data_IF_539143297880
#
_entry.id   IF_539143297880
#
_cell.length_a   1.000
_cell.length_b   1.000
_cell.length_c   1.000
_cell.angle_alpha   90.00
_cell.angle_beta   90.00
_cell.angle_gamma   90.00
#
_symmetry.space_group_name_H-M   'P 1'
#
loop_
_entity.id
_entity.type
_entity.pdbx_description
1 polymer ?
#
# COMPACT_ATOMS: atom_id res chain seq x y z
N UNK A 1 30.48 -26.01 -6.56
CA UNK A 1 30.77 -24.45 -6.98
C UNK A 1 29.96 -24.51 -8.43
N UNK A 2 28.88 -24.11 -8.27
CA UNK A 2 28.51 -23.51 -9.22
C UNK A 2 28.13 -22.05 -9.65
N UNK A 3 29.31 -21.20 -10.31
CA UNK A 3 29.34 -20.00 -10.34
C UNK A 3 28.02 -19.55 -11.42
N UNK A 4 27.06 -18.89 -10.14
CA UNK A 4 25.87 -17.73 -10.99
C UNK A 4 26.52 -16.99 -11.77
N UNK A 5 26.47 -16.71 -12.79
CA UNK A 5 26.70 -15.50 -13.30
C UNK A 5 25.28 -14.42 -13.68
N UNK A 6 25.67 -13.51 -12.96
CA UNK A 6 24.35 -12.74 -12.46
C UNK A 6 24.15 -11.74 -13.87
N UNK A 7 23.79 -12.22 -14.67
CA UNK A 7 23.20 -11.62 -15.97
C UNK A 7 22.81 -10.37 -15.83
N UNK A 8 23.07 -9.22 -15.36
CA UNK A 8 22.53 -7.75 -15.16
C UNK A 8 21.31 -7.58 -16.15
N UNK A 9 20.02 -8.59 -16.26
CA UNK A 9 19.25 -7.99 -16.93
C UNK A 9 18.21 -7.48 -16.55
N UNK A 10 16.87 -6.02 -17.01
CA UNK A 10 16.83 -5.26 -16.11
C UNK A 10 15.49 -5.73 -15.80
N UNK A 11 15.35 -6.90 -16.00
CA UNK A 11 13.53 -7.36 -15.67
C UNK A 11 13.97 -8.52 -15.05
N UNK A 12 14.04 -8.50 -13.23
CA UNK A 12 14.15 -9.84 -12.96
C UNK A 12 12.66 -10.32 -12.33
N UNK A 13 12.91 -11.99 -12.98
CA UNK A 13 11.68 -12.41 -12.15
C UNK A 13 11.34 -12.90 -11.16
N UNK A 14 10.18 -12.49 -10.34
CA UNK A 14 9.95 -13.50 -9.01
C UNK A 14 10.16 -14.80 -9.70
N UNK A 15 11.04 -15.39 -8.16
CA UNK A 15 11.44 -17.03 -8.77
C UNK A 15 11.17 -17.75 -7.23
N UNK A 16 10.94 -16.76 -6.43
CA UNK A 16 9.90 -17.55 -5.03
C UNK A 16 8.50 -17.75 -5.30
N UNK A 17 8.54 -18.96 -5.42
CA UNK A 17 6.99 -19.94 -5.19
C UNK A 17 6.33 -19.20 -4.04
N UNK A 18 4.76 -19.10 -4.55
CA UNK A 18 3.48 -18.49 -3.34
C UNK A 18 2.32 -18.71 -3.70
N UNK A 19 1.41 -19.20 -2.64
CA UNK A 19 0.06 -19.04 -2.93
C UNK A 19 -0.55 -17.73 -2.83
N UNK A 20 -1.46 -17.43 -4.16
CA UNK A 20 -2.03 -16.04 -4.39
C UNK A 20 -3.08 -16.26 -3.86
N UNK A 21 -3.82 -15.04 -2.78
CA UNK A 21 -4.82 -15.51 -2.58
C UNK A 21 -5.41 -13.74 -3.08
N UNK A 22 -6.86 -14.03 -3.45
CA UNK A 22 -7.63 -13.02 -3.53
C UNK A 22 -8.96 -13.10 -3.51
N UNK A 23 -8.78 -12.53 -1.60
CA UNK A 23 -10.33 -12.52 -1.27
C UNK A 23 -11.67 -11.44 -1.35
N UNK A 24 -12.67 -11.73 -0.98
CA UNK A 24 -13.69 -10.94 -1.53
C UNK A 24 -14.39 -10.31 -0.45
N UNK A 25 -13.97 -10.77 0.86
CA UNK A 25 -14.17 -9.76 2.22
C UNK A 25 -13.38 -9.78 3.01
N UNK A 26 -13.55 -8.80 3.83
CA UNK A 26 -12.45 -8.61 4.84
C UNK A 26 -12.31 -9.51 6.20
N UNK A 27 -13.78 -11.10 6.05
CA UNK A 27 -13.87 -11.74 7.05
C UNK A 27 -12.65 -12.60 6.63
N UNK A 28 -12.60 -13.02 5.18
CA UNK A 28 -11.50 -13.96 4.35
C UNK A 28 -10.33 -13.44 4.47
N UNK A 29 -10.06 -12.65 4.18
CA UNK A 29 -8.70 -11.44 4.19
C UNK A 29 -8.34 -11.77 5.69
N UNK A 30 -8.69 -11.71 6.63
CA UNK A 30 -8.45 -11.50 8.00
C UNK A 30 -8.12 -12.92 8.11
N UNK A 31 -8.74 -14.25 7.96
CA UNK A 31 -8.66 -15.47 7.99
C UNK A 31 -7.30 -15.79 7.41
N UNK A 32 -7.21 -15.59 5.98
CA UNK A 32 -6.06 -15.81 5.01
C UNK A 32 -4.58 -15.39 5.68
N UNK A 33 -4.91 -13.75 6.47
CA UNK A 33 -3.63 -13.46 7.49
C UNK A 33 -3.06 -14.02 8.53
N UNK A 34 -3.89 -15.00 9.13
CA UNK A 34 -3.50 -16.11 10.34
C UNK A 34 -2.73 -17.44 9.53
N UNK A 35 -3.14 -17.09 8.19
CA UNK A 35 -1.16 -17.99 7.69
C UNK A 35 -0.27 -17.73 8.05
N UNK A 36 0.93 -18.70 8.51
CA UNK A 36 2.40 -18.08 8.97
C UNK A 36 2.85 -17.82 7.61
N UNK A 37 4.06 -16.84 7.37
CA UNK A 37 4.71 -16.33 6.59
C UNK A 37 3.66 -15.86 5.45
N UNK A 38 2.83 -14.99 5.81
CA UNK A 38 1.78 -14.34 4.77
C UNK A 38 2.31 -12.72 4.35
N UNK A 39 2.41 -12.46 3.54
CA UNK A 39 2.56 -11.02 2.87
C UNK A 39 1.15 -10.45 2.20
N UNK A 40 0.73 -9.14 2.76
CA UNK A 40 -0.09 -8.39 2.58
C UNK A 40 0.15 -7.50 0.96
N UNK A 41 -0.28 -7.98 -0.33
CA UNK A 41 -0.36 -7.10 -1.55
C UNK A 41 -1.64 -6.29 -1.47
N UNK A 42 -1.43 -4.50 -0.97
CA UNK A 42 -2.10 -3.86 -1.73
C UNK A 42 -2.03 -3.18 -3.21
N UNK A 43 -1.14 -1.99 -3.50
CA UNK A 43 -0.57 -1.51 -4.50
C UNK A 43 0.39 -2.11 -5.23
N UNK A 44 1.07 -2.75 -4.44
CA UNK A 44 2.39 -3.81 -4.80
C UNK A 44 3.92 -3.07 -5.03
N UNK A 45 3.92 -1.75 -5.01
CA UNK A 45 5.04 -1.12 -5.59
C UNK A 45 6.28 -1.34 -4.46
N UNK A 46 6.03 -1.58 -3.35
CA UNK A 46 7.01 -1.85 -2.30
C UNK A 46 7.40 -3.49 -2.87
N UNK A 47 6.47 -4.20 -1.99
CA UNK A 47 6.19 -6.22 -2.13
C UNK A 47 6.73 -6.47 -3.48
N UNK A 48 6.35 -6.26 -4.85
CA UNK A 48 6.73 -6.96 -5.66
C UNK A 48 8.31 -6.88 -6.03
N UNK A 49 8.86 -5.10 -6.02
CA UNK A 49 10.28 -5.20 -5.94
C UNK A 49 10.74 -5.77 -4.69
N UNK A 50 10.42 -6.06 -3.58
CA UNK A 50 10.83 -7.37 -2.69
C UNK A 50 10.69 -8.61 -3.26
N UNK A 51 9.84 -8.84 -3.38
CA UNK A 51 9.94 -10.33 -4.56
C UNK A 51 10.89 -10.87 -5.92
N UNK A 52 11.10 -9.29 -6.37
CA UNK A 52 11.90 -9.44 -7.44
C UNK A 52 13.40 -9.44 -7.07
N UNK A 53 13.66 -8.89 -6.14
CA UNK A 53 15.14 -8.26 -5.26
C UNK A 53 15.57 -9.67 -4.01
N UNK A 54 14.65 -10.45 -4.37
CA UNK A 54 14.67 -11.86 -3.38
C UNK A 54 15.10 -11.52 -1.95
N UNK A 55 14.64 -10.02 -1.15
CA UNK A 55 14.65 -9.62 -0.24
C UNK A 55 13.37 -10.13 1.11
N UNK A 56 12.35 -10.49 0.34
CA UNK A 56 11.11 -11.51 1.16
C UNK A 56 10.48 -12.58 0.18
N UNK A 57 10.18 -13.37 1.06
CA UNK A 57 10.08 -14.82 0.53
C UNK A 57 8.66 -15.56 1.29
N UNK A 58 7.36 -14.68 1.17
CA UNK A 58 6.18 -14.95 1.51
C UNK A 58 5.53 -16.51 1.19
N UNK A 59 5.38 -17.32 2.05
CA UNK A 59 4.43 -18.69 1.32
C UNK A 59 2.79 -18.27 0.75
N UNK A 60 2.59 -17.01 1.61
CA UNK A 60 0.93 -16.83 1.17
C UNK A 60 1.46 -15.23 0.60
N UNK A 61 0.53 -15.04 -0.40
CA UNK A 61 0.32 -13.33 -0.41
C UNK A 61 -1.18 -13.02 -1.11
N UNK A 62 -1.83 -12.38 0.03
CA UNK A 62 -2.92 -11.68 0.27
C UNK A 62 -3.48 -10.69 -0.34
N UNK A 63 -3.90 -10.71 -1.72
CA UNK A 63 -4.18 -9.11 -2.35
C UNK A 63 -5.90 -8.62 -1.99
N UNK A 64 -5.57 -7.58 -1.19
CA UNK A 64 -7.10 -6.83 -0.77
C UNK A 64 -7.66 -6.16 -1.71
N UNK A 65 -7.24 -5.69 -2.84
CA UNK A 65 -8.21 -4.84 -3.75
C UNK A 65 -9.51 -5.43 -4.51
N UNK A 66 -9.63 -6.73 -4.33
CA UNK A 66 -11.14 -7.72 -4.12
C UNK A 66 -12.11 -6.88 -3.09
N UNK A 67 -11.39 -6.34 -1.70
CA UNK A 67 -12.32 -6.22 -0.51
C UNK A 67 -13.04 -4.90 -0.85
N UNK A 68 -13.95 -4.95 -0.61
CA UNK A 68 -14.93 -3.34 -1.40
C UNK A 68 -14.79 -2.80 0.08
N UNK A 69 -14.89 -3.26 1.30
CA UNK A 69 -15.12 -2.31 1.94
C UNK A 69 -13.60 -1.87 2.64
N UNK A 70 -12.56 -2.16 2.01
CA UNK A 70 -10.99 -1.60 2.04
C UNK A 70 -10.97 -0.28 0.88
N UNK A 71 -11.62 -0.32 0.53
CA UNK A 71 -11.71 0.62 -0.56
C UNK A 71 -12.45 2.36 -0.67
N UNK A 72 -12.82 1.94 1.09
CA UNK A 72 -14.15 3.73 1.10
C UNK A 72 -12.61 4.53 1.23
N UNK A 73 -13.14 5.89 0.57
CA UNK A 73 -12.66 7.16 0.99
C UNK A 73 -13.83 8.22 0.80
N UNK A 74 -13.73 9.08 2.44
CA UNK A 74 -14.88 9.59 2.77
C UNK A 74 -14.63 10.59 3.51
N UNK A 75 -15.39 11.93 3.47
CA UNK A 75 -14.64 12.97 4.76
C UNK A 75 -15.85 12.21 6.16
N UNK A 76 -15.96 12.16 7.15
CA UNK A 76 -16.45 12.09 8.48
C UNK A 76 -16.48 12.78 9.80
N UNK A 77 -17.69 13.43 9.62
CA UNK A 77 -18.04 14.24 11.09
C UNK A 77 -17.95 13.54 12.12
N UNK A 78 -17.82 13.79 13.19
CA UNK A 78 -17.91 12.71 14.11
C UNK A 78 -18.58 13.80 15.04
N UNK A 79 -19.93 13.48 16.31
CA UNK A 79 -20.35 14.35 16.68
C UNK A 79 -19.62 15.23 17.60
N UNK A 80 -18.23 15.23 18.43
CA UNK A 80 -17.75 15.75 18.81
C UNK A 80 -16.88 17.43 18.19
N UNK A 81 -17.87 17.42 16.90
CA UNK A 81 -17.21 18.57 16.49
C UNK A 81 -16.19 18.16 14.59
N UNK A 82 -15.36 16.99 15.51
CA UNK A 82 -14.13 16.33 14.98
C UNK A 82 -14.51 15.65 13.18
N UNK A 83 -13.67 16.48 12.75
CA UNK A 83 -14.17 16.64 11.14
C UNK A 83 -12.48 15.82 10.74
N UNK A 84 -12.85 14.55 9.83
CA UNK A 84 -11.24 13.62 9.70
C UNK A 84 -11.82 12.91 8.13
N UNK A 85 -10.57 12.54 7.85
CA UNK A 85 -10.78 11.90 6.29
C UNK A 85 -10.99 10.38 7.08
N UNK A 86 -11.70 9.14 6.32
CA UNK A 86 -11.54 7.54 6.28
C UNK A 86 -10.69 7.32 5.05
N UNK A 87 -9.68 6.51 4.53
CA UNK A 87 -9.13 6.17 3.75
C UNK A 87 -8.87 4.60 4.10
N UNK A 88 -9.90 3.99 3.20
CA UNK A 88 -9.74 2.66 3.14
C UNK A 88 -8.12 2.14 2.79
N UNK A 89 -7.72 0.73 3.13
CA UNK A 89 -6.23 0.60 2.80
C UNK A 89 -5.85 0.10 1.34
N UNK A 90 -6.78 -0.11 0.50
CA UNK A 90 -6.53 -0.25 -0.34
C UNK A 90 -7.03 1.59 -1.28
N UNK A 91 -7.42 2.21 -0.99
CA UNK A 91 -7.46 3.40 -1.68
C UNK A 91 -5.82 4.07 -2.10
N UNK A 92 -5.61 4.54 -2.89
CA UNK A 92 -4.65 4.59 -3.92
C UNK A 92 -4.25 6.09 -3.86
N UNK A 93 -2.36 6.25 -3.43
CA UNK A 93 -2.73 7.70 -3.12
C UNK A 93 -3.14 8.77 -3.91
N UNK A 94 -3.24 8.39 -5.48
CA UNK A 94 -4.04 9.34 -6.87
C UNK A 94 -5.11 9.64 -6.59
N UNK A 95 -6.11 8.52 -5.61
CA UNK A 95 -7.36 9.19 -5.35
C UNK A 95 -7.01 10.28 -4.38
N UNK A 96 -6.24 9.95 -3.43
CA UNK A 96 -6.30 11.00 -2.43
C UNK A 96 -5.83 12.58 -2.98
N UNK A 97 -4.77 11.80 -3.42
CA UNK A 97 -4.00 13.62 -4.50
C UNK A 97 -5.29 13.50 -5.18
N UNK A 98 -6.11 13.63 -6.05
CA UNK A 98 -7.57 14.17 -6.74
C UNK A 98 -8.14 14.90 -5.65
N UNK A 99 -8.17 14.24 -4.53
CA UNK A 99 -9.83 15.05 -3.81
C UNK A 99 -9.47 16.60 -3.56
N UNK A 100 -10.98 17.45 -4.24
CA UNK A 100 -10.96 18.66 -3.49
C UNK A 100 -10.00 18.82 -2.43
N UNK A 101 -11.37 17.93 -1.53
CA UNK A 101 -10.91 17.96 0.08
C UNK A 101 -9.98 17.95 0.87
N UNK A 102 -8.97 17.10 -0.14
CA UNK A 102 -7.40 17.40 0.62
C UNK A 102 -6.92 18.41 -0.22
N UNK A 103 -6.55 18.55 -1.06
CA UNK A 103 -6.06 19.80 -1.40
C UNK A 103 -6.35 21.37 -0.67
N UNK A 104 -7.53 21.28 -0.64
CA UNK A 104 -8.40 22.05 0.50
C UNK A 104 -7.82 22.36 2.24
N UNK A 105 -8.44 21.11 2.80
CA UNK A 105 -8.02 21.01 3.63
C UNK A 105 -7.40 20.41 4.59
N UNK A 106 -6.04 19.39 3.78
CA UNK A 106 -5.28 19.00 4.11
C UNK A 106 -3.80 19.01 3.25
N UNK A 107 -3.34 20.09 3.22
CA UNK A 107 -2.23 20.67 1.79
C UNK A 107 -1.23 19.87 2.30
N UNK A 108 -0.75 19.70 3.45
CA UNK A 108 0.44 18.83 4.16
C UNK A 108 0.48 17.46 3.50
N UNK A 109 -1.09 16.72 3.86
CA UNK A 109 -0.97 15.23 3.13
C UNK A 109 -1.42 14.89 1.30
N UNK A 110 -1.57 16.58 1.02
CA UNK A 110 -1.72 16.64 -0.69
C UNK A 110 0.01 16.81 -0.94
N UNK A 111 0.41 17.37 -0.48
CA UNK A 111 1.69 17.54 -0.96
C UNK A 111 2.95 16.36 -0.66
N UNK A 112 2.37 15.72 1.08
CA UNK A 112 3.55 14.78 1.40
C UNK A 112 3.40 13.40 -0.33
N UNK A 113 1.76 13.18 -0.19
CA UNK A 113 1.47 12.19 -1.43
C UNK A 113 1.67 12.54 -2.72
N UNK A 114 1.67 14.11 -2.99
CA UNK A 114 2.51 14.74 -4.42
C UNK A 114 4.13 14.05 -4.80
N UNK A 115 4.75 14.28 -3.59
CA UNK A 115 6.19 13.94 -3.89
C UNK A 115 6.40 12.56 -3.78
N UNK A 116 5.60 11.51 -3.67
CA UNK A 116 6.20 10.05 -3.47
C UNK A 116 6.22 9.62 -5.25
N UNK A 117 7.16 9.37 -5.40
CA UNK A 117 7.08 8.70 -6.99
C UNK A 117 6.81 9.53 -8.10
N UNK A 118 6.34 8.67 -9.61
CA UNK A 118 5.97 9.64 -10.75
C UNK A 118 3.83 8.90 -10.24
N UNK A 119 3.59 9.48 -10.90
CA UNK A 119 2.06 9.78 -10.90
C UNK A 119 1.44 8.24 -11.48
N UNK A 120 2.39 7.25 -12.55
CA UNK A 120 2.34 5.76 -12.24
C UNK A 120 2.40 4.57 -11.31
N UNK A 121 3.63 5.48 -10.38
CA UNK A 121 3.67 4.31 -8.84
C UNK A 121 2.06 5.11 -7.57
N UNK A 122 2.10 6.62 -7.86
CA UNK A 122 0.62 7.00 -7.55
C UNK A 122 -0.82 6.37 -7.41
N UNK A 123 -0.64 6.06 -8.90
CA UNK A 123 -2.07 5.37 -9.60
C UNK A 123 -2.12 3.78 -8.21
N UNK A 124 -1.11 3.34 -8.16
CA UNK A 124 -0.85 1.93 -7.64
C UNK A 124 -0.56 1.57 -6.54
N UNK A 125 -0.06 2.68 -5.74
CA UNK A 125 0.33 2.76 -4.20
C UNK A 125 -0.59 3.11 -3.65
N UNK A 126 -0.56 2.95 -2.27
CA UNK A 126 -1.95 2.92 -1.31
C UNK A 126 -1.29 3.83 -0.06
N UNK A 127 -1.95 4.39 0.54
CA UNK A 127 -1.69 5.52 1.53
C UNK A 127 -1.32 4.41 3.05
N UNK A 128 -2.18 3.09 3.03
CA UNK A 128 -2.24 2.80 4.19
C UNK A 128 -0.65 1.61 3.94
N UNK A 129 -0.79 1.29 2.56
CA UNK A 129 0.73 0.58 2.12
C UNK A 129 1.90 1.24 2.48
N UNK A 130 2.05 2.39 2.13
CA UNK A 130 3.48 3.37 2.39
C UNK A 130 3.56 3.35 4.28
N UNK A 131 2.62 3.81 4.91
CA UNK A 131 2.60 3.60 5.90
C UNK A 131 2.82 2.21 6.50
N UNK A 132 2.74 0.90 6.24
CA UNK A 132 2.76 -0.28 6.62
C UNK A 132 4.26 -0.60 6.00
N UNK A 133 4.48 -0.77 5.13
CA UNK A 133 5.90 -0.69 4.54
C UNK A 133 6.91 0.31 5.59
N UNK A 134 6.58 1.16 6.30
CA UNK A 134 6.93 1.84 7.43
C UNK A 134 8.81 2.32 6.83
N UNK A 135 9.11 2.62 5.70
CA UNK A 135 10.08 3.08 5.03
C UNK A 135 10.91 4.45 5.90
N UNK A 136 11.82 4.55 6.46
CA UNK A 136 12.21 5.89 6.67
C UNK A 136 12.25 6.98 6.35
N UNK A 137 12.53 6.60 4.86
CA UNK A 137 12.39 7.84 3.85
C UNK A 137 10.87 8.33 3.61
N UNK A 138 9.74 7.99 4.19
CA UNK A 138 8.48 7.83 4.18
C UNK A 138 7.78 9.11 3.93
N UNK A 139 7.04 10.47 3.35
CA UNK A 139 6.91 11.67 3.43
C UNK A 139 5.53 11.63 3.74
N UNK A 140 4.56 10.22 4.10
CA UNK A 140 3.25 10.28 4.26
C UNK A 140 3.08 10.02 5.64
N UNK A 141 3.89 9.00 6.44
CA UNK A 141 3.60 8.90 7.77
C UNK A 141 3.81 10.09 8.87
N UNK A 142 4.69 11.27 8.41
CA UNK A 142 5.13 12.09 9.22
C UNK A 142 3.73 13.38 8.73
N UNK A 143 3.15 13.21 7.54
CA UNK A 143 2.30 14.16 7.28
C UNK A 143 0.94 14.13 8.40
N UNK A 144 0.35 11.93 8.10
CA UNK A 144 -0.49 12.15 8.34
C UNK A 144 -0.58 12.24 10.33
N UNK A 145 0.93 12.23 10.74
CA UNK A 145 1.01 12.47 12.46
C UNK A 145 0.93 13.82 13.09
N UNK A 146 1.03 15.18 12.00
CA UNK A 146 0.42 15.70 12.51
C UNK A 146 -0.76 16.26 12.72
N UNK A 147 -1.48 15.10 11.20
CA UNK A 147 -2.77 15.35 11.37
C UNK A 147 -4.27 15.17 12.27
N UNK A 148 -3.34 14.12 13.43
CA UNK A 148 -3.90 13.12 14.50
C UNK A 148 -4.68 11.80 14.38
#
# INVERSE_FOLDING_TARGET
MENHSHTNTNTKLITHEFTYHGPASLEEALKLLREPNTAILAGGTDLINKLKLETAHPDHVVYLGGVKELGEFSEKSGKDGFSGLNIGATVTMNQVERSETVKKNYIGLYEAIHSVGGQQIRNMATVAGNIANASPAADVPPALAVLG
#
